data_IF_271492237407
#
_entry.id   IF_271492237407
#
_cell.length_a   1.000
_cell.length_b   1.000
_cell.length_c   1.000
_cell.angle_alpha   90.00
_cell.angle_beta   90.00
_cell.angle_gamma   90.00
#
_symmetry.space_group_name_H-M   'P 1'
#
loop_
_entity.id
_entity.type
_entity.pdbx_description
1 polymer ?
#
# COMPACT_ATOMS: atom_id res chain seq x y z
N UNK A 1 0.60 -6.69 16.74
CA UNK A 1 1.22 -7.59 15.49
C UNK A 1 1.76 -6.09 14.45
N UNK A 2 2.77 -6.64 14.04
CA UNK A 2 3.38 -5.65 13.34
C UNK A 2 2.79 -6.11 11.61
N UNK A 3 2.65 -4.90 11.27
CA UNK A 3 2.02 -4.26 9.76
C UNK A 3 3.19 -5.01 8.94
N UNK A 4 2.52 -6.31 8.11
CA UNK A 4 3.20 -7.06 7.08
C UNK A 4 3.22 -5.91 5.97
N UNK A 5 4.87 -5.75 5.68
CA UNK A 5 4.80 -4.63 4.71
C UNK A 5 5.21 -5.70 3.15
N UNK A 6 5.24 -4.61 2.47
CA UNK A 6 5.74 -5.52 1.46
C UNK A 6 6.12 -4.33 0.34
N UNK A 7 7.14 -4.49 -0.10
CA UNK A 7 7.56 -3.52 -0.98
C UNK A 7 7.15 -4.39 -2.35
N UNK A 8 6.59 -3.24 -3.37
CA UNK A 8 6.58 -2.84 -4.55
C UNK A 8 6.98 -2.11 -5.15
N UNK A 9 7.52 -2.77 -7.17
CA UNK A 9 8.00 -1.57 -7.67
C UNK A 9 7.05 -0.54 -7.83
N UNK A 10 7.54 0.64 -7.88
CA UNK A 10 6.20 2.16 -8.55
C UNK A 10 6.89 2.60 -9.47
N UNK A 11 6.15 1.88 -10.58
CA UNK A 11 5.91 2.13 -12.18
C UNK A 11 5.53 3.91 -12.43
N UNK A 12 4.79 4.36 -11.68
CA UNK A 12 4.51 5.78 -11.73
C UNK A 12 5.80 6.64 -11.99
N UNK A 13 6.81 6.04 -10.97
CA UNK A 13 8.14 6.94 -10.34
C UNK A 13 9.30 6.11 -11.22
N UNK A 14 9.08 5.49 -12.16
CA UNK A 14 10.03 5.36 -12.75
C UNK A 14 10.80 6.40 -13.55
N UNK A 15 12.08 6.35 -13.49
CA UNK A 15 13.16 7.31 -14.01
C UNK A 15 12.94 7.14 -15.77
N UNK A 16 12.17 7.25 -16.60
CA UNK A 16 11.88 7.13 -18.03
C UNK A 16 13.19 7.93 -18.83
N UNK A 17 14.10 8.78 -18.56
CA UNK A 17 15.24 9.22 -18.56
C UNK A 17 16.41 8.17 -18.68
N UNK A 18 16.43 8.11 -17.51
CA UNK A 18 17.71 7.22 -17.27
C UNK A 18 17.43 5.98 -17.87
N UNK A 19 16.05 5.10 -18.21
CA UNK A 19 15.67 4.32 -19.14
C UNK A 19 16.08 4.78 -20.49
N UNK A 20 15.55 5.49 -21.18
CA UNK A 20 15.96 5.94 -22.41
C UNK A 20 17.58 6.29 -22.70
N UNK A 21 18.24 7.06 -21.88
CA UNK A 21 19.56 7.21 -21.73
C UNK A 21 20.40 5.89 -21.79
N UNK A 22 20.15 4.49 -20.95
CA UNK A 22 20.84 3.53 -21.21
C UNK A 22 20.11 2.75 -22.04
N UNK A 23 19.45 2.77 -22.79
CA UNK A 23 18.65 2.12 -24.17
C UNK A 23 19.75 2.15 -25.40
N UNK A 24 19.33 4.15 -25.28
CA UNK A 24 20.34 4.69 -26.67
C UNK A 24 21.85 4.09 -26.40
N UNK A 25 22.50 3.93 -25.02
CA UNK A 25 23.88 3.50 -25.07
C UNK A 25 23.70 2.03 -25.21
N UNK A 26 23.03 1.32 -25.38
CA UNK A 26 22.72 -0.46 -26.20
C UNK A 26 23.12 -0.36 -27.11
N UNK A 27 24.48 -0.59 -27.66
CA UNK A 27 24.34 -1.31 -29.21
C UNK A 27 23.75 -2.69 -29.10
N UNK A 28 23.00 -2.79 -30.43
CA UNK A 28 22.00 -3.51 -30.36
C UNK A 28 23.31 -4.71 -31.33
N UNK A 29 22.80 -5.99 -31.30
CA UNK A 29 23.56 -6.46 -32.23
C UNK A 29 23.18 -6.65 -33.43
N UNK A 30 24.11 -6.68 -34.22
CA UNK A 30 23.06 -6.79 -35.93
C UNK A 30 22.61 -7.98 -35.95
N UNK A 31 20.77 -7.80 -36.42
CA UNK A 31 20.65 -9.71 -36.73
C UNK A 31 20.21 -9.67 -38.24
N UNK A 32 20.99 -10.50 -38.62
CA UNK A 32 21.38 -11.21 -40.03
C UNK A 32 19.88 -11.99 -40.70
N UNK A 33 19.82 -12.30 -41.44
CA UNK A 33 18.32 -13.40 -41.50
C UNK A 33 18.94 -14.91 -41.42
N UNK A 34 19.75 -14.77 -40.86
CA UNK A 34 20.13 -16.61 -40.71
C UNK A 34 19.88 -16.63 -39.66
N UNK A 35 19.96 -15.57 -38.18
CA UNK A 35 19.90 -15.30 -36.63
C UNK A 35 18.90 -16.25 -36.65
N UNK A 36 18.63 -16.80 -34.92
CA UNK A 36 17.87 -17.19 -34.51
C UNK A 36 17.46 -15.83 -33.86
N UNK A 37 16.17 -15.68 -33.71
CA UNK A 37 15.20 -14.12 -33.72
C UNK A 37 14.85 -14.61 -31.94
N UNK A 38 14.83 -15.50 -31.64
CA UNK A 38 14.18 -15.66 -29.94
C UNK A 38 15.14 -16.12 -28.94
N UNK A 39 16.67 -16.18 -29.75
CA UNK A 39 17.52 -15.79 -28.55
C UNK A 39 17.91 -14.52 -28.15
N UNK A 40 17.91 -13.39 -29.44
CA UNK A 40 18.70 -12.18 -29.08
C UNK A 40 17.30 -11.17 -28.63
N UNK A 41 15.88 -11.77 -29.20
CA UNK A 41 14.78 -11.05 -28.20
C UNK A 41 14.83 -11.12 -26.59
N UNK A 42 15.66 -12.50 -26.45
CA UNK A 42 14.87 -12.94 -25.08
C UNK A 42 16.06 -11.88 -24.50
N UNK A 43 17.45 -12.16 -24.40
CA UNK A 43 18.79 -11.43 -24.29
C UNK A 43 18.38 -9.71 -24.40
N UNK A 44 17.63 -9.14 -25.22
CA UNK A 44 17.47 -7.91 -24.86
C UNK A 44 16.17 -7.17 -23.83
N UNK A 45 15.15 -8.39 -24.11
CA UNK A 45 14.16 -8.20 -22.73
C UNK A 45 14.79 -8.33 -21.54
N UNK A 46 15.56 -9.40 -21.25
CA UNK A 46 16.42 -9.09 -20.21
C UNK A 46 17.03 -8.11 -19.76
N UNK A 47 17.84 -7.31 -20.78
CA UNK A 47 18.70 -5.69 -20.89
C UNK A 47 17.68 -5.01 -20.19
N UNK A 48 16.56 -4.94 -20.79
CA UNK A 48 15.06 -4.04 -20.92
C UNK A 48 14.92 -4.18 -19.58
N UNK A 49 14.88 -5.23 -19.04
CA UNK A 49 13.78 -5.44 -17.79
C UNK A 49 14.60 -4.79 -16.49
N UNK A 50 15.78 -5.42 -17.02
CA UNK A 50 17.09 -5.16 -15.66
C UNK A 50 16.92 -3.42 -15.54
N UNK A 51 17.26 -3.03 -16.55
CA UNK A 51 17.23 -1.11 -16.99
C UNK A 51 15.45 -0.76 -16.26
N UNK A 52 14.91 -0.89 -16.24
CA UNK A 52 13.73 -0.62 -15.61
C UNK A 52 13.68 -1.05 -14.01
N UNK A 53 13.68 -2.09 -13.88
CA UNK A 53 13.85 -2.35 -12.55
C UNK A 53 15.24 -1.80 -11.71
N UNK A 54 16.25 -1.61 -12.10
CA UNK A 54 17.16 -0.45 -11.43
C UNK A 54 16.67 1.37 -11.91
N UNK A 55 15.79 1.65 -12.60
CA UNK A 55 14.95 2.53 -12.95
C UNK A 55 14.19 3.05 -11.87
N UNK A 56 13.16 2.27 -11.74
CA UNK A 56 12.04 1.95 -10.80
C UNK A 56 12.41 1.97 -9.09
N UNK A 57 11.78 3.15 -8.62
CA UNK A 57 11.90 2.98 -6.87
C UNK A 57 10.90 1.57 -6.40
N UNK A 58 11.18 1.28 -5.48
CA UNK A 58 10.91 0.25 -4.84
C UNK A 58 9.22 1.48 -3.48
N UNK A 59 8.10 1.03 -3.70
CA UNK A 59 7.13 1.48 -2.33
C UNK A 59 6.83 0.75 -1.61
N UNK A 60 6.53 1.00 -0.63
CA UNK A 60 6.33 0.21 0.53
C UNK A 60 4.77 0.26 0.75
N UNK A 61 4.11 -0.36 0.74
CA UNK A 61 2.86 -0.64 0.94
C UNK A 61 2.45 -1.51 2.30
N UNK A 62 1.77 -0.74 3.30
CA UNK A 62 1.38 -1.34 4.11
C UNK A 62 -0.20 -1.86 4.38
N UNK A 63 -0.30 -3.06 4.34
CA UNK A 63 -1.26 -3.68 4.73
C UNK A 63 -1.95 -3.55 5.98
N UNK A 64 -3.40 -3.02 6.10
CA UNK A 64 -4.04 -2.32 7.08
C UNK A 64 -4.38 -3.69 7.52
N UNK A 65 -4.50 -4.18 8.46
CA UNK A 65 -5.16 -5.24 9.38
C UNK A 65 -6.31 -4.74 10.33
N UNK A 66 -6.71 -4.02 9.12
CA UNK A 66 -8.71 -3.77 9.52
C UNK A 66 -9.39 -4.62 8.90
N UNK A 67 -10.58 -4.80 9.46
CA UNK A 67 -11.57 -5.66 8.90
C UNK A 67 -11.90 -4.76 7.75
N UNK A 68 -12.45 -5.04 6.46
CA UNK A 68 -12.71 -4.58 4.89
C UNK A 68 -14.19 -3.63 5.42
N UNK A 69 -14.63 -3.77 6.31
CA UNK A 69 -15.56 -3.35 7.04
C UNK A 69 -15.66 -1.63 7.83
N UNK A 70 -14.60 -1.96 8.15
CA UNK A 70 -13.79 -0.29 8.78
C UNK A 70 -13.76 0.60 8.03
N UNK A 71 -14.01 1.85 7.97
CA UNK A 71 -14.22 3.18 7.61
C UNK A 71 -12.82 3.30 7.96
N UNK A 72 -11.97 4.52 7.28
CA UNK A 72 -11.11 5.09 7.32
C UNK A 72 -11.48 6.10 8.93
N UNK A 73 -12.48 6.81 8.90
CA UNK A 73 -12.54 7.13 10.22
C UNK A 73 -12.51 6.51 11.38
N UNK A 74 -13.27 4.90 11.55
CA UNK A 74 -13.16 4.42 12.48
C UNK A 74 -11.58 3.67 12.70
N UNK A 75 -11.09 3.78 11.67
CA UNK A 75 -9.33 3.32 12.06
C UNK A 75 -8.44 4.34 12.45
N UNK A 76 -8.84 5.86 12.23
CA UNK A 76 -8.52 6.94 12.92
C UNK A 76 -9.33 7.26 14.27
N UNK A 77 -9.71 6.94 14.89
CA UNK A 77 -10.72 6.75 15.76
C UNK A 77 -9.99 5.78 16.59
N UNK A 78 -9.75 4.77 16.56
CA UNK A 78 -9.02 4.17 17.12
C UNK A 78 -7.64 3.85 17.30
N UNK A 79 -6.54 4.54 16.47
CA UNK A 79 -5.28 4.95 17.37
C UNK A 79 -5.93 6.41 17.87
N UNK A 80 -6.59 7.25 17.86
CA UNK A 80 -6.54 8.13 18.83
C UNK A 80 -7.26 7.61 19.87
N UNK A 81 -8.15 6.66 20.04
CA UNK A 81 -8.30 5.99 21.23
C UNK A 81 -6.93 5.48 22.12
N UNK A 82 -6.01 4.57 21.12
CA UNK A 82 -5.04 4.00 21.88
C UNK A 82 -4.30 5.09 22.29
N UNK A 83 -3.91 5.95 21.50
CA UNK A 83 -3.15 7.19 21.95
C UNK A 83 -3.23 7.77 22.87
N UNK A 84 -5.28 8.35 23.27
CA UNK A 84 -5.21 8.75 24.68
C UNK A 84 -5.59 8.05 25.85
N UNK A 85 -5.78 6.24 25.65
CA UNK A 85 -5.54 5.70 26.39
C UNK A 85 -3.80 5.43 27.08
N UNK A 86 -3.24 5.07 26.31
CA UNK A 86 -1.88 5.56 26.44
C UNK A 86 -1.57 6.44 27.34
N UNK A 87 -1.75 7.66 27.18
CA UNK A 87 -1.57 9.16 28.03
C UNK A 87 -1.79 8.76 29.02
N UNK A 88 -3.35 8.90 29.71
CA UNK A 88 -4.04 8.54 30.57
C UNK A 88 -3.16 7.64 31.40
N UNK A 89 -2.85 6.37 30.82
CA UNK A 89 -1.67 5.21 31.92
C UNK A 89 -0.57 5.94 32.20
N UNK A 90 0.03 6.60 31.50
CA UNK A 90 0.87 7.74 32.13
C UNK A 90 1.06 8.77 32.83
N UNK A 91 -0.34 9.71 31.96
CA UNK A 91 -0.57 10.82 33.51
C UNK A 91 -0.84 10.77 34.58
N UNK A 92 -1.42 9.46 34.37
CA UNK A 92 -3.03 9.36 35.97
C UNK A 92 -3.93 10.63 35.75
N UNK A 93 -4.47 11.58 34.84
CA UNK A 93 -5.13 12.65 34.92
C UNK A 93 -6.17 12.21 34.23
N UNK A 94 -7.25 12.90 34.77
CA UNK A 94 -9.03 12.67 34.65
C UNK A 94 -9.18 13.40 33.51
N UNK A 95 -8.48 14.17 33.06
CA UNK A 95 -8.61 14.82 31.36
C UNK A 95 -8.54 13.85 30.41
N UNK A 96 -7.24 13.40 30.64
CA UNK A 96 -6.56 12.39 29.55
C UNK A 96 -7.62 10.72 29.83
N UNK A 97 -8.42 10.61 30.98
CA UNK A 97 -9.21 9.59 31.19
C UNK A 97 -10.50 10.17 30.37
N UNK A 98 -11.16 11.34 30.41
CA UNK A 98 -12.56 11.69 30.17
C UNK A 98 -12.22 11.89 28.63
N UNK A 99 -11.26 12.12 27.58
CA UNK A 99 -10.63 12.07 26.46
C UNK A 99 -10.68 10.76 26.12
N UNK A 100 -9.98 9.49 26.69
CA UNK A 100 -10.19 7.93 26.39
C UNK A 100 -11.80 7.75 26.13
N UNK A 101 -12.42 7.54 27.32
CA UNK A 101 -14.06 7.59 27.64
C UNK A 101 -14.65 8.19 26.29
N UNK A 102 -14.64 9.19 26.27
CA UNK A 102 -14.90 9.89 24.72
C UNK A 102 -14.95 9.15 23.44
N UNK A 103 -13.75 8.97 22.98
CA UNK A 103 -13.15 8.36 22.13
C UNK A 103 -13.67 6.94 22.00
N UNK A 104 -13.83 5.59 22.93
CA UNK A 104 -14.21 5.17 23.40
C UNK A 104 -15.90 4.75 23.23
N UNK A 105 -16.51 5.54 23.33
CA UNK A 105 -17.92 5.75 23.06
C UNK A 105 -18.06 5.82 21.64
N UNK A 106 -17.23 6.90 21.01
CA UNK A 106 -17.13 7.24 19.71
C UNK A 106 -17.08 5.66 18.64
N UNK A 107 -15.95 5.09 19.38
CA UNK A 107 -14.97 4.14 18.27
C UNK A 107 -16.50 3.03 18.39
N UNK A 108 -17.01 3.03 19.42
CA UNK A 108 -18.49 1.70 19.13
C UNK A 108 -19.87 2.01 18.82
N UNK A 109 -19.92 3.08 18.62
CA UNK A 109 -21.21 3.59 17.87
C UNK A 109 -20.63 3.39 16.36
N UNK A 110 -19.70 4.10 15.87
CA UNK A 110 -19.07 4.44 14.64
C UNK A 110 -18.81 2.80 14.17
N UNK A 111 -18.19 1.69 15.00
CA UNK A 111 -18.20 0.53 14.87
C UNK A 111 -19.64 0.09 14.03
N UNK A 112 -20.50 0.04 15.06
CA UNK A 112 -21.71 -0.79 14.58
C UNK A 112 -22.36 -0.31 13.44
N UNK A 113 -22.29 1.28 12.99
CA UNK A 113 -22.93 1.83 12.33
C UNK A 113 -22.11 1.65 10.87
N UNK A 114 -20.50 1.23 11.02
CA UNK A 114 -19.93 0.93 9.84
C UNK A 114 -20.11 -0.51 9.31
N UNK A 115 -20.47 -1.55 10.68
CA UNK A 115 -21.02 -3.14 10.07
C UNK A 115 -22.19 -2.93 9.30
N UNK A 116 -23.14 -2.40 10.05
CA UNK A 116 -24.96 -2.57 9.74
C UNK A 116 -24.50 -1.84 8.44
N UNK A 117 -23.95 -0.64 7.88
CA UNK A 117 -24.17 -0.32 6.79
C UNK A 117 -23.30 -1.28 5.85
N UNK A 118 -22.33 -2.30 6.26
CA UNK A 118 -21.22 -3.37 5.50
C UNK A 118 -22.32 -4.49 4.96
N UNK A 119 -23.35 -4.95 6.25
CA UNK A 119 -24.01 -5.77 5.63
C UNK A 119 -24.71 -5.48 5.02
N UNK A 120 -25.87 -4.04 5.20
CA UNK A 120 -26.69 -3.98 4.32
C UNK A 120 -26.48 -3.61 2.94
N UNK A 121 -25.21 -3.46 2.18
CA UNK A 121 -24.75 -3.22 1.04
C UNK A 121 -24.62 -5.12 0.74
N UNK A 122 -23.97 -5.85 1.30
CA UNK A 122 -23.91 -7.06 0.98
C UNK A 122 -25.32 -7.54 0.30
N UNK A 123 -26.31 -7.44 1.53
CA UNK A 123 -27.69 -7.96 1.38
C UNK A 123 -28.47 -7.61 0.35
N UNK A 124 -28.00 -6.30 -0.50
CA UNK A 124 -28.50 -5.61 -1.92
C UNK A 124 -27.63 -6.13 -2.90
N UNK A 125 -26.80 -6.47 -2.21
CA UNK A 125 -25.62 -7.18 -3.59
C UNK A 125 -25.91 -8.66 -3.95
N UNK A 126 -26.83 -9.24 -3.03
CA UNK A 126 -27.49 -10.99 -3.64
C UNK A 126 -28.60 -10.62 -4.33
N UNK A 127 -28.55 -11.35 -5.63
CA UNK A 127 -30.07 -11.11 -6.13
C UNK A 127 -30.91 -11.86 -5.76
#
# INVERSE_FOLDING_TARGET
TRPCTRYIPDFRKCDFNMVFSRLQALSLPYVDNSDEVEPKFSLFFQYLSSIIERSTPMKRIAEAHFPKWFSRRLIYLIIEKKAAHKRFKTSGNFLDREIFLRLRRRCKYLASDCHRNYIFKIEESIP
#
